data_IF_526951415915
#
_entry.id   IF_526951415915
#
_cell.length_a   1.000
_cell.length_b   1.000
_cell.length_c   1.000
_cell.angle_alpha   90.00
_cell.angle_beta   90.00
_cell.angle_gamma   90.00
#
_symmetry.space_group_name_H-M   'P 1'
#
loop_
_entity.id
_entity.type
_entity.pdbx_description
1 polymer ?
#
# COMPACT_ATOMS: atom_id res chain seq x y z
N UNK A 1 -4.00 -25.15 -4.16
CA UNK A 1 -4.81 -24.17 -5.25
C UNK A 1 -5.71 -23.14 -3.97
N UNK A 2 -6.50 -23.64 -3.62
CA UNK A 2 -6.96 -23.33 -2.06
C UNK A 2 -6.26 -22.35 -1.38
N UNK A 3 -5.13 -22.86 -0.56
CA UNK A 3 -4.38 -22.16 0.16
C UNK A 3 -3.65 -20.27 -0.69
N UNK A 4 -3.42 -20.53 -1.39
CA UNK A 4 -2.63 -19.51 -2.38
C UNK A 4 -3.67 -18.33 -2.39
N UNK A 5 -5.20 -18.64 -2.51
CA UNK A 5 -6.00 -17.94 -3.07
C UNK A 5 -6.81 -17.03 -1.55
N UNK A 6 -6.54 -17.96 -0.58
CA UNK A 6 -6.83 -17.59 0.80
C UNK A 6 -5.47 -16.40 1.34
N UNK A 7 -4.66 -17.19 1.00
CA UNK A 7 -3.17 -15.92 1.54
C UNK A 7 -3.46 -14.87 0.58
N UNK A 8 -3.55 -14.76 -0.84
CA UNK A 8 -3.73 -13.12 -1.14
C UNK A 8 -4.70 -13.02 -1.29
N UNK A 9 -6.23 -13.33 -1.70
CA UNK A 9 -7.46 -12.97 -2.04
C UNK A 9 -7.83 -12.65 -0.20
N UNK A 10 -7.10 -13.51 0.56
CA UNK A 10 -7.99 -13.35 2.24
C UNK A 10 -7.35 -11.79 3.04
N UNK A 11 -6.47 -11.62 1.99
CA UNK A 11 -5.63 -9.85 2.99
C UNK A 11 -4.49 -10.38 3.43
N UNK A 12 -4.00 -11.40 3.76
CA UNK A 12 -3.03 -11.90 4.84
C UNK A 12 -1.78 -11.06 4.28
N UNK A 13 -1.57 -11.89 2.72
CA UNK A 13 -0.37 -11.23 2.44
C UNK A 13 -0.09 -9.61 1.78
N UNK A 14 -1.32 -8.87 1.77
CA UNK A 14 -1.01 -7.72 1.88
C UNK A 14 -0.81 -7.20 3.34
N UNK A 15 -1.25 -7.55 4.08
CA UNK A 15 -0.92 -7.19 5.70
C UNK A 15 0.69 -7.38 6.28
N UNK A 16 0.92 -8.38 5.43
CA UNK A 16 2.40 -8.96 5.66
C UNK A 16 3.22 -7.87 4.68
N UNK A 17 2.72 -7.50 3.74
CA UNK A 17 3.80 -6.28 2.87
C UNK A 17 3.83 -4.92 3.45
N UNK A 18 2.81 -4.80 4.51
CA UNK A 18 2.71 -3.64 5.03
C UNK A 18 3.22 -3.73 6.28
N UNK A 19 3.57 -5.10 7.02
CA UNK A 19 4.88 -4.90 8.16
C UNK A 19 6.43 -5.09 7.78
N UNK A 20 6.65 -5.82 6.76
CA UNK A 20 7.53 -5.70 6.31
C UNK A 20 7.84 -3.95 5.90
N UNK A 21 7.15 -3.67 5.22
CA UNK A 21 7.66 -2.02 4.78
C UNK A 21 7.54 -1.43 5.96
N UNK A 22 7.16 -1.72 7.35
CA UNK A 22 7.37 -0.90 8.64
C UNK A 22 8.59 -1.44 8.96
N UNK A 23 8.97 -2.70 9.40
CA UNK A 23 10.40 -3.31 9.51
C UNK A 23 11.50 -2.82 8.81
N UNK A 24 11.54 -2.22 7.41
CA UNK A 24 12.26 -1.48 6.51
C UNK A 24 12.23 -0.51 7.10
N UNK A 25 11.27 0.52 7.26
CA UNK A 25 11.59 1.96 7.93
C UNK A 25 12.53 1.89 9.48
N UNK A 26 12.02 0.91 10.23
CA UNK A 26 13.01 0.72 11.41
C UNK A 26 14.31 0.38 11.26
N UNK A 27 14.81 -0.50 10.98
CA UNK A 27 16.29 -0.56 10.43
C UNK A 27 16.50 0.40 9.46
N UNK A 28 16.09 1.03 8.67
CA UNK A 28 16.57 2.17 8.04
C UNK A 28 17.30 3.18 9.25
N UNK A 29 16.18 3.34 9.54
CA UNK A 29 16.88 4.80 11.30
C UNK A 29 17.52 4.18 12.22
N UNK A 30 17.72 2.66 12.09
CA UNK A 30 18.57 2.41 13.26
C UNK A 30 18.15 2.14 14.84
N UNK A 31 16.39 2.15 14.47
CA UNK A 31 15.58 1.43 15.22
C UNK A 31 15.17 0.73 15.99
N UNK A 32 14.75 -0.12 16.94
CA UNK A 32 13.87 -1.34 16.99
C UNK A 32 12.83 -1.27 16.80
N UNK A 33 12.56 -2.04 15.97
CA UNK A 33 10.96 -2.07 15.82
C UNK A 33 9.91 -2.44 17.12
N UNK A 34 9.21 -1.71 17.07
CA UNK A 34 8.34 -2.13 17.93
C UNK A 34 7.00 -2.88 17.55
N UNK A 35 6.86 -3.94 18.29
CA UNK A 35 5.53 -5.27 17.95
C UNK A 35 4.24 -5.06 18.53
N UNK A 36 4.12 -3.98 18.72
CA UNK A 36 2.76 -3.72 19.27
C UNK A 36 1.86 -2.89 17.81
N UNK A 37 2.82 -2.17 17.43
CA UNK A 37 3.07 -1.45 16.40
C UNK A 37 3.04 -2.25 15.01
N UNK A 38 3.83 -2.96 14.70
CA UNK A 38 4.00 -4.39 13.52
C UNK A 38 2.73 -4.69 13.84
N UNK A 39 2.08 -5.37 14.90
CA UNK A 39 0.74 -5.99 14.83
C UNK A 39 -0.60 -5.33 14.87
N UNK A 40 -0.68 -4.37 15.35
CA UNK A 40 -1.47 -3.00 14.76
C UNK A 40 -1.85 -2.50 13.41
N UNK A 41 -0.57 -2.79 12.69
CA UNK A 41 -0.46 -2.77 11.47
C UNK A 41 -0.75 -3.72 10.47
N UNK A 42 -0.46 -5.31 10.84
CA UNK A 42 -1.00 -6.31 10.12
C UNK A 42 -2.34 -6.20 10.23
N UNK A 43 -2.92 -6.15 11.36
CA UNK A 43 -4.56 -6.56 11.95
C UNK A 43 -5.71 -4.99 11.15
N UNK A 44 -5.26 -3.99 11.20
CA UNK A 44 -5.39 -2.84 10.79
C UNK A 44 -5.94 -2.62 9.28
N UNK A 45 -4.64 -3.03 8.83
CA UNK A 45 -4.71 -2.98 6.65
C UNK A 45 -5.37 -4.65 6.78
N UNK A 46 -5.53 -5.37 7.32
CA UNK A 46 -6.17 -6.48 7.39
C UNK A 46 -7.77 -6.43 7.32
N UNK A 47 -8.10 -5.49 8.40
CA UNK A 47 -9.53 -4.84 9.03
C UNK A 47 -9.84 -3.81 7.49
N UNK A 48 -9.13 -3.02 7.18
CA UNK A 48 -9.20 -1.85 5.93
C UNK A 48 -9.59 -2.30 4.66
N UNK A 49 -9.00 -3.78 4.39
CA UNK A 49 -8.54 -4.48 3.21
C UNK A 49 -10.05 -5.14 2.89
N UNK A 50 -10.75 -6.09 4.39
CA UNK A 50 -11.25 -6.57 4.15
C UNK A 50 -13.71 -5.81 4.23
N UNK A 51 -12.99 -4.68 4.86
CA UNK A 51 -14.25 -3.27 4.85
C UNK A 51 -13.82 -3.24 3.15
N UNK A 52 -13.16 -2.58 2.51
CA UNK A 52 -13.00 -2.22 1.57
C UNK A 52 -13.63 -3.21 0.22
N UNK A 53 -13.13 -4.35 0.51
CA UNK A 53 -13.90 -5.45 -0.40
C UNK A 53 -15.29 -5.86 -0.14
N UNK A 54 -15.54 -5.59 1.08
CA UNK A 54 -17.86 -5.71 1.60
C UNK A 54 -18.19 -4.33 1.12
N UNK A 55 -17.52 -3.32 0.80
CA UNK A 55 -17.84 -2.63 0.22
C UNK A 55 -18.20 -2.27 -1.33
N UNK A 56 -17.75 -3.61 -1.94
CA UNK A 56 -17.21 -3.31 -3.12
C UNK A 56 -18.25 -3.72 -3.70
N UNK A 57 -19.10 -3.05 -4.95
CA UNK A 57 -20.13 -3.65 -5.48
C UNK A 57 -20.41 -4.70 -6.26
N UNK A 58 -21.14 -5.60 -6.67
CA UNK A 58 -21.06 -7.04 -7.35
C UNK A 58 -21.11 -6.82 -9.13
N UNK A 59 -19.92 -5.76 -9.68
CA UNK A 59 -20.07 -5.26 -10.50
C UNK A 59 -19.13 -6.22 -11.60
N UNK A 60 -18.18 -6.56 -11.33
CA UNK A 60 -17.01 -7.30 -11.68
C UNK A 60 -17.09 -8.68 -11.74
N UNK A 61 -18.27 -9.53 -12.94
CA UNK A 61 -18.06 -11.19 -13.14
C UNK A 61 -16.58 -11.36 -13.43
N UNK A 62 -15.66 -11.15 -14.17
CA UNK A 62 -14.29 -10.90 -14.77
C UNK A 62 -13.66 -11.20 -13.84
N UNK A 63 -13.02 -10.86 -12.64
CA UNK A 63 -12.04 -10.72 -11.63
C UNK A 63 -12.33 -11.96 -10.87
N UNK A 64 -11.15 -13.05 -10.65
CA UNK A 64 -10.83 -13.94 -10.00
C UNK A 64 -11.19 -13.83 -8.36
N UNK A 65 -10.14 -12.53 -8.04
CA UNK A 65 -10.16 -12.86 -6.32
C UNK A 65 -11.94 -11.52 -6.41
N UNK A 66 -12.92 -11.29 -7.30
CA UNK A 66 -14.18 -11.27 -6.58
C UNK A 66 -15.15 -12.18 -6.64
N UNK A 67 -15.05 -13.19 -7.83
CA UNK A 67 -15.64 -14.64 -7.25
C UNK A 67 -15.13 -14.96 -6.04
N UNK A 68 -14.33 -15.49 -5.40
CA UNK A 68 -13.40 -15.61 -4.45
C UNK A 68 -14.00 -14.87 -3.22
N UNK A 69 -14.18 -13.54 -3.39
CA UNK A 69 -14.72 -12.89 -1.93
C UNK A 69 -16.12 -13.19 -1.92
N UNK A 70 -17.33 -13.52 -3.16
CA UNK A 70 -18.33 -13.78 -3.00
C UNK A 70 -18.50 -15.27 -2.51
N UNK A 71 -17.86 -16.13 -3.08
CA UNK A 71 -17.57 -17.57 -2.05
C UNK A 71 -17.26 -17.80 -0.53
N UNK A 72 -16.48 -17.10 -0.32
CA UNK A 72 -15.90 -16.85 0.80
C UNK A 72 -16.58 -15.86 1.55
N UNK A 73 -17.12 -15.07 1.51
CA UNK A 73 -17.56 -14.03 2.26
C UNK A 73 -18.12 -13.95 3.66
N UNK A 74 -18.71 -15.68 4.42
CA UNK A 74 -18.36 -15.80 5.79
C UNK A 74 -17.62 -15.58 6.81
N UNK A 75 -15.76 -16.76 5.78
CA UNK A 75 -14.49 -16.38 6.49
C UNK A 75 -14.04 -14.82 6.46
N UNK A 76 -14.70 -14.02 5.36
CA UNK A 76 -13.91 -12.89 5.53
C UNK A 76 -14.80 -12.14 6.52
N UNK A 77 -15.58 -11.93 6.73
CA UNK A 77 -15.84 -11.77 8.29
C UNK A 77 -15.97 -12.23 9.25
N UNK A 78 -15.53 -13.67 9.74
CA UNK A 78 -15.14 -13.69 10.72
C UNK A 78 -13.29 -12.96 10.82
N UNK A 79 -12.86 -12.97 9.64
CA UNK A 79 -11.68 -12.09 9.30
C UNK A 79 -11.70 -10.84 10.12
N UNK A 80 -12.57 -10.15 9.40
CA UNK A 80 -12.87 -9.10 9.43
C UNK A 80 -13.07 -8.80 11.09
N UNK A 81 -14.01 -9.70 11.82
CA UNK A 81 -14.54 -9.26 13.28
C UNK A 81 -13.34 -9.90 13.69
N UNK A 82 -12.28 -10.76 13.44
CA UNK A 82 -10.98 -10.94 14.71
C UNK A 82 -9.87 -9.68 14.66
N UNK A 83 -9.88 -9.13 13.19
CA UNK A 83 -8.63 -8.49 12.76
C UNK A 83 -9.00 -7.12 13.49
N UNK A 84 -10.85 -6.45 14.05
CA UNK A 84 -11.27 -5.11 13.93
C UNK A 84 -10.82 -5.23 15.82
N UNK A 85 -11.18 -6.52 16.20
CA UNK A 85 -11.05 -6.84 17.87
C UNK A 85 -9.84 -6.67 17.86
N UNK A 86 -9.12 -7.32 17.38
CA UNK A 86 -7.02 -7.42 17.86
C UNK A 86 -6.59 -6.04 17.75
N UNK A 87 -7.27 -5.08 16.17
CA UNK A 87 -6.73 -3.73 16.35
C UNK A 87 -7.52 -2.80 17.61
N UNK A 88 -8.62 -3.27 17.74
CA UNK A 88 -8.88 -2.33 18.49
C UNK A 88 -8.28 -2.44 20.31
N UNK A 89 -7.94 -3.72 20.36
CA UNK A 89 -6.89 -4.08 21.75
C UNK A 89 -5.44 -3.31 21.42
N UNK A 90 -4.93 -3.43 20.22
CA UNK A 90 -3.74 -3.20 19.96
C UNK A 90 -3.78 -1.66 19.87
N UNK A 91 -4.74 -0.61 19.69
CA UNK A 91 -4.90 0.50 19.80
C UNK A 91 -5.14 1.28 21.34
N UNK A 92 -5.72 0.21 22.02
CA UNK A 92 -5.71 0.71 23.40
C UNK A 92 -4.15 0.42 24.16
N UNK A 93 -3.21 -0.22 23.72
CA UNK A 93 -1.90 -1.06 24.18
C UNK A 93 -1.37 0.41 23.55
N UNK A 94 -1.33 1.43 22.21
CA UNK A 94 -0.58 2.32 22.28
C UNK A 94 -1.36 3.60 22.00
N UNK A 95 -2.20 3.45 22.97
CA UNK A 95 -2.89 5.17 23.59
C UNK A 95 -1.94 6.14 23.38
N UNK A 96 -0.73 6.31 23.82
CA UNK A 96 -0.20 7.32 23.46
C UNK A 96 0.44 7.98 22.18
N UNK A 97 -0.22 7.09 21.10
CA UNK A 97 -0.02 7.41 19.65
C UNK A 97 -1.79 7.51 19.21
N UNK A 98 -2.42 7.25 20.19
CA UNK A 98 -3.91 7.36 19.76
C UNK A 98 -4.78 8.26 18.59
N UNK A 99 -3.95 9.69 19.32
CA UNK A 99 -4.66 10.67 18.19
C UNK A 99 -4.31 10.27 16.67
N UNK A 100 -2.99 10.27 16.74
CA UNK A 100 -2.67 10.03 14.92
C UNK A 100 -2.77 9.02 14.26
N UNK A 101 -3.18 7.64 14.90
CA UNK A 101 -3.36 6.50 14.53
C UNK A 101 -5.00 6.47 14.55
N UNK A 102 -5.70 7.03 15.22
CA UNK A 102 -7.02 7.45 14.76
C UNK A 102 -7.74 8.45 13.49
N UNK A 103 -6.69 9.31 13.37
CA UNK A 103 -6.79 10.51 12.35
C UNK A 103 -6.29 9.55 10.90
N UNK A 104 -5.17 8.82 11.14
CA UNK A 104 -4.79 7.59 9.82
C UNK A 104 -6.08 6.65 9.67
N UNK A 105 -7.06 6.43 10.91
CA UNK A 105 -7.62 5.23 10.57
C UNK A 105 -8.55 6.13 9.58
N UNK A 106 -8.69 7.63 10.13
CA UNK A 106 -10.72 8.24 9.62
C UNK A 106 -9.76 8.46 7.96
N UNK A 107 -8.17 8.89 7.70
CA UNK A 107 -7.95 8.64 5.93
C UNK A 107 -8.52 7.45 5.79
N UNK A 108 -7.99 6.38 6.32
CA UNK A 108 -7.85 5.11 5.66
C UNK A 108 -9.51 4.71 5.07
N UNK A 109 -10.12 4.85 6.04
CA UNK A 109 -11.82 4.71 6.22
C UNK A 109 -12.32 5.94 4.73
N UNK A 110 -12.47 7.03 4.49
CA UNK A 110 -12.79 8.04 3.98
C UNK A 110 -12.16 7.38 2.36
N UNK A 111 -11.30 7.01 2.01
CA UNK A 111 -10.65 5.98 0.89
C UNK A 111 -11.45 4.71 0.63
N UNK A 112 -11.90 4.23 1.77
CA UNK A 112 -12.77 3.14 1.44
C UNK A 112 -14.30 3.27 1.17
N UNK A 113 -14.65 4.52 2.25
CA UNK A 113 -16.25 5.15 2.16
C UNK A 113 -16.82 5.45 0.64
N UNK A 114 -15.91 6.35 -0.08
CA UNK A 114 -15.56 6.91 -1.15
C UNK A 114 -16.54 5.71 -2.20
N UNK A 115 -16.70 4.45 -1.80
CA UNK A 115 -16.83 3.55 -2.97
C UNK A 115 -18.86 3.24 -2.69
N UNK A 116 -19.44 3.85 -1.09
CA UNK A 116 -20.54 3.64 -0.78
C UNK A 116 -21.67 4.65 -1.71
N UNK A 117 -22.33 4.22 -2.26
CA UNK A 117 -23.25 5.11 -3.00
C UNK A 117 -24.01 6.22 -2.76
N UNK A 118 -24.43 5.98 -1.23
CA UNK A 118 -25.32 6.66 -0.62
C UNK A 118 -25.03 8.00 0.08
N UNK A 119 -26.29 8.74 0.29
CA UNK A 119 -26.33 10.02 -0.33
C UNK A 119 -24.71 11.03 0.52
N UNK A 120 -24.83 10.85 1.78
CA UNK A 120 -23.78 11.22 2.35
C UNK A 120 -22.50 11.23 1.94
N UNK A 121 -22.20 10.15 1.48
CA UNK A 121 -21.13 9.72 0.91
C UNK A 121 -20.72 9.95 -0.47
N UNK A 122 -21.81 10.57 -1.30
CA UNK A 122 -21.31 10.69 -2.38
C UNK A 122 -20.29 12.42 -2.91
N UNK A 123 -19.88 13.03 -1.50
CA UNK A 123 -19.29 14.04 -1.60
C UNK A 123 -17.58 13.65 -1.39
N UNK A 124 -17.63 12.00 -0.72
CA UNK A 124 -16.13 12.08 -0.44
C UNK A 124 -15.66 11.59 -1.86
N UNK A 125 -16.48 11.16 -2.65
CA UNK A 125 -15.83 11.20 -4.00
C UNK A 125 -15.41 12.01 -5.06
N UNK A 126 -15.63 13.52 -4.59
CA UNK A 126 -14.86 14.61 -4.84
C UNK A 126 -13.80 14.53 -4.40
N UNK A 127 -13.66 14.56 -3.10
CA UNK A 127 -12.03 14.46 -2.07
C UNK A 127 -10.77 13.25 -2.77
N UNK A 128 -11.30 12.31 -2.88
CA UNK A 128 -10.63 10.95 -3.47
C UNK A 128 -10.24 11.46 -5.33
N UNK A 129 -10.77 12.73 -5.50
CA UNK A 129 -10.23 12.56 -7.03
C UNK A 129 -9.17 12.24 -7.86
N UNK A 130 -8.33 12.75 -6.93
CA UNK A 130 -6.83 12.27 -6.73
C UNK A 130 -6.58 11.04 -5.78
N UNK A 131 -7.18 10.07 -6.31
CA UNK A 131 -7.49 8.52 -5.65
C UNK A 131 -5.80 7.69 -5.60
N UNK A 132 -4.91 8.14 -6.55
CA UNK A 132 -3.62 6.94 -6.51
C UNK A 132 -2.52 7.90 -5.09
N UNK A 133 -2.34 9.37 -5.50
CA UNK A 133 -1.50 10.23 -4.59
C UNK A 133 -1.90 9.73 -3.10
N UNK A 134 -3.34 9.87 -3.04
CA UNK A 134 -4.04 9.80 -1.64
C UNK A 134 -3.35 8.21 -0.82
N UNK A 135 -4.06 7.35 -1.80
CA UNK A 135 -3.79 6.03 -1.10
C UNK A 135 -2.71 6.01 -1.13
N UNK A 136 -1.33 6.43 -1.92
CA UNK A 136 0.67 6.17 -1.80
C UNK A 136 0.59 6.93 -0.29
N UNK A 137 -0.07 7.96 -0.28
CA UNK A 137 0.77 9.20 1.08
C UNK A 137 -0.10 8.20 2.51
N UNK A 138 -1.33 7.27 2.25
CA UNK A 138 -1.90 6.81 3.56
C UNK A 138 -1.00 4.91 3.65
N UNK A 139 -0.30 4.62 2.47
CA UNK A 139 0.56 4.38 2.61
C UNK A 139 1.79 4.11 3.10
N UNK A 140 2.57 5.35 2.95
CA UNK A 140 3.86 6.57 3.20
C UNK A 140 3.07 6.42 4.73
N UNK A 141 2.43 7.34 5.09
CA UNK A 141 2.09 7.54 6.67
C UNK A 141 2.06 6.16 7.01
N UNK A 142 1.68 5.23 6.77
CA UNK A 142 1.47 3.89 7.60
C UNK A 142 2.87 3.40 7.72
N UNK A 143 3.76 3.09 6.48
CA UNK A 143 4.94 2.09 6.54
C UNK A 143 6.19 3.20 7.14
N UNK A 144 6.19 4.30 6.99
CA UNK A 144 7.25 5.17 7.15
C UNK A 144 7.29 6.47 8.17
N UNK A 145 6.25 7.34 7.89
CA UNK A 145 5.83 8.22 9.27
C UNK A 145 5.61 8.09 9.96
N UNK A 146 4.54 6.96 10.47
CA UNK A 146 4.36 6.47 11.81
C UNK A 146 5.48 5.49 12.58
N UNK A 147 6.13 4.51 11.83
CA UNK A 147 7.34 4.23 12.49
C UNK A 147 8.58 4.97 13.09
N UNK A 148 8.47 6.55 12.03
CA UNK A 148 9.55 7.20 12.72
C UNK A 148 9.08 8.05 13.75
N UNK A 149 7.80 8.38 14.20
CA UNK A 149 7.03 9.23 15.33
C UNK A 149 6.72 8.36 16.41
N UNK A 150 7.09 6.35 16.48
CA UNK A 150 6.49 5.89 17.55
C UNK A 150 7.95 5.86 18.17
N UNK A 151 8.87 5.90 17.26
CA UNK A 151 10.24 5.53 17.30
C UNK A 151 10.71 7.05 18.21
N UNK A 152 9.98 7.95 17.95
CA UNK A 152 10.99 9.63 17.91
C UNK A 152 12.13 9.86 17.37
N UNK A 153 12.41 9.38 15.99
CA UNK A 153 13.07 9.65 14.96
C UNK A 153 13.16 10.80 14.77
N UNK A 154 14.07 11.72 14.84
CA UNK A 154 14.45 13.11 14.29
C UNK A 154 14.04 13.41 12.61
N UNK A 155 13.59 14.29 12.09
CA UNK A 155 13.19 14.09 10.90
C UNK A 155 14.46 14.76 10.06
N UNK A 156 14.84 14.36 9.86
CA UNK A 156 16.45 14.63 9.17
C UNK A 156 15.66 14.89 8.15
N UNK A 157 16.85 15.68 6.83
CA UNK A 157 17.16 15.71 5.26
C UNK A 157 16.94 13.72 4.62
N UNK A 158 17.40 13.16 5.23
CA UNK A 158 18.10 11.40 4.92
C UNK A 158 16.58 11.41 5.03
N UNK A 159 15.75 11.34 6.09
CA UNK A 159 13.95 10.22 6.46
C UNK A 159 13.60 11.29 5.57
N UNK A 160 13.37 12.47 5.04
CA UNK A 160 12.42 13.22 4.25
C UNK A 160 12.58 12.63 3.12
N UNK A 161 13.81 12.51 2.32
CA UNK A 161 14.07 11.75 1.10
C UNK A 161 13.66 10.08 1.41
N UNK A 162 14.02 9.80 2.30
CA UNK A 162 13.88 8.13 2.08
C UNK A 162 11.80 8.12 1.75
N UNK A 163 11.74 8.84 2.85
CA UNK A 163 9.72 8.85 2.97
C UNK A 163 9.12 9.52 1.29
N UNK A 164 10.06 10.34 0.23
CA UNK A 164 9.50 10.78 -0.72
C UNK A 164 9.92 9.29 -1.43
N UNK A 165 10.93 8.93 -1.52
CA UNK A 165 11.33 7.55 -2.03
C UNK A 165 10.30 6.59 -2.37
N UNK A 166 9.86 6.24 -1.05
CA UNK A 166 8.89 5.48 -0.46
C UNK A 166 7.25 5.38 -1.39
N UNK A 167 7.24 6.82 -0.85
CA UNK A 167 6.07 7.75 -1.62
C UNK A 167 6.25 7.72 -3.54
N UNK A 168 7.36 7.66 -3.91
CA UNK A 168 7.06 7.41 -5.64
C UNK A 168 6.94 5.82 -5.86
N UNK A 169 7.88 5.14 -4.91
CA UNK A 169 7.52 3.56 -5.39
C UNK A 169 6.18 3.25 -5.07
N UNK A 170 5.27 3.59 -3.94
CA UNK A 170 3.89 3.53 -4.12
C UNK A 170 3.41 4.33 -5.25
N UNK A 171 3.16 5.12 -5.04
CA UNK A 171 2.92 5.85 -6.22
C UNK A 171 2.67 5.25 -7.74
N UNK A 172 3.78 4.80 -8.00
CA UNK A 172 4.38 4.25 -9.48
C UNK A 172 3.17 3.00 -9.53
N UNK A 173 3.37 2.20 -8.50
CA UNK A 173 2.62 0.68 -8.12
C UNK A 173 0.93 1.19 -8.36
N UNK A 174 0.54 2.28 -7.78
CA UNK A 174 -0.71 2.85 -7.90
C UNK A 174 -1.30 3.68 -9.47
N UNK A 175 -0.35 4.21 -9.69
CA UNK A 175 -0.77 4.27 -10.85
C UNK A 175 -1.07 2.98 -12.22
N UNK A 176 -0.53 1.79 -11.61
CA UNK A 176 -1.07 0.88 -12.80
C UNK A 176 -2.26 0.18 -12.23
N UNK A 177 -2.34 0.33 -10.89
CA UNK A 177 -3.86 -0.08 -10.30
C UNK A 177 -4.74 0.85 -11.09
N UNK A 178 -4.93 1.50 -10.55
CA UNK A 178 -5.57 2.68 -11.19
C UNK A 178 -5.74 2.30 -12.68
N UNK A 179 -5.13 2.21 -13.80
CA UNK A 179 -4.97 1.85 -14.43
C UNK A 179 -6.38 0.87 -14.88
N UNK A 180 -5.78 -0.01 -14.31
CA UNK A 180 -6.51 -1.63 -14.14
C UNK A 180 -8.06 -1.47 -13.89
N UNK A 181 -8.78 -0.73 -13.51
CA UNK A 181 -9.48 -0.06 -12.71
C UNK A 181 -10.28 0.87 -13.25
N UNK A 182 -9.75 1.17 -14.46
CA UNK A 182 -10.04 2.21 -15.20
C UNK A 182 -11.92 2.53 -15.85
N UNK A 183 -11.92 0.81 -16.41
CA UNK A 183 -13.48 0.70 -16.76
C UNK A 183 -14.57 0.52 -15.27
N UNK A 184 -13.98 -0.25 -14.63
CA UNK A 184 -15.22 -0.22 -13.29
C UNK A 184 -14.96 0.74 -12.33
N UNK A 185 -14.29 1.97 -12.42
CA UNK A 185 -14.15 3.62 -12.11
C UNK A 185 -15.08 3.96 -12.69
N UNK A 186 -15.27 4.06 -14.10
CA UNK A 186 -16.21 5.19 -14.80
C UNK A 186 -17.65 4.25 -14.48
N UNK A 187 -17.93 2.75 -14.47
CA UNK A 187 -19.20 2.45 -13.93
C UNK A 187 -19.87 3.00 -12.46
N UNK A 188 -18.95 2.78 -11.99
CA UNK A 188 -18.92 3.13 -10.29
C UNK A 188 -19.26 4.84 -10.44
N UNK A 189 -18.87 5.83 -11.51
CA UNK A 189 -19.18 7.30 -11.44
C UNK A 189 -18.09 7.57 -10.25
N UNK A 190 -17.15 6.61 -10.10
CA UNK A 190 -15.71 7.25 -9.78
C UNK A 190 -14.59 8.31 -10.09
N UNK A 191 -14.27 9.46 -10.04
CA UNK A 191 -13.62 10.47 -11.01
C UNK A 191 -12.18 9.59 -10.55
N UNK A 192 -11.82 9.24 -11.01
CA UNK A 192 -10.00 9.20 -11.10
C UNK A 192 -9.33 10.02 -12.55
N UNK A 193 -8.00 10.33 -11.64
CA UNK A 193 -7.33 11.30 -12.94
C UNK A 193 -6.24 10.30 -13.76
N UNK A 194 -6.08 8.79 -13.30
CA UNK A 194 -5.32 8.26 -13.96
C UNK A 194 -6.28 7.63 -15.20
N UNK A 195 -7.65 7.60 -14.76
CA UNK A 195 -8.64 7.17 -15.52
C UNK A 195 -9.12 7.71 -16.74
N UNK A 196 -8.76 8.77 -16.40
CA UNK A 196 -9.20 9.81 -17.56
C UNK A 196 -8.32 10.23 -18.24
N UNK A 197 -6.82 9.93 -18.41
CA UNK A 197 -5.54 10.13 -18.79
C UNK A 197 -5.35 9.27 -20.10
N UNK A 198 -4.68 9.73 -21.33
CA UNK A 198 -4.37 8.94 -22.38
C UNK A 198 -3.48 7.72 -21.90
N UNK A 199 -3.06 6.80 -22.21
CA UNK A 199 -2.02 5.72 -22.02
C UNK A 199 -0.61 6.12 -22.66
N UNK A 200 -0.62 7.35 -23.85
CA UNK A 200 1.07 8.51 -23.37
C UNK A 200 1.40 9.50 -22.03
N UNK A 201 0.24 9.60 -21.88
CA UNK A 201 0.32 10.61 -20.68
C UNK A 201 0.55 9.67 -19.45
N UNK A 202 -0.17 8.93 -19.34
CA UNK A 202 0.34 7.71 -18.16
C UNK A 202 1.53 7.40 -18.09
N UNK A 203 2.13 7.06 -19.38
CA UNK A 203 3.34 6.25 -19.96
C UNK A 203 4.75 7.33 -19.24
N UNK A 204 4.45 9.04 -19.79
CA UNK A 204 5.12 10.25 -19.21
C UNK A 204 5.12 10.13 -17.29
N UNK A 205 4.01 10.37 -16.97
CA UNK A 205 3.87 10.46 -15.60
C UNK A 205 4.73 9.21 -14.44
N UNK A 206 4.02 8.28 -15.04
CA UNK A 206 5.13 6.97 -14.59
C UNK A 206 6.41 6.76 -15.09
N UNK A 207 6.98 7.04 -16.04
CA UNK A 207 8.77 6.83 -15.75
C UNK A 207 8.87 8.11 -15.54
N UNK A 208 8.12 9.28 -15.25
CA UNK A 208 8.92 10.88 -14.31
C UNK A 208 9.05 10.35 -12.87
N UNK A 209 7.71 9.90 -12.31
CA UNK A 209 7.88 9.71 -10.78
C UNK A 209 8.94 8.35 -10.65
N UNK A 210 9.12 7.38 -11.62
CA UNK A 210 10.42 6.60 -11.55
C UNK A 210 11.27 6.91 -11.76
N UNK A 211 11.72 8.11 -12.50
CA UNK A 211 13.06 8.77 -12.14
C UNK A 211 13.23 9.61 -11.35
N UNK A 212 12.40 10.18 -10.58
CA UNK A 212 12.49 10.44 -9.15
C UNK A 212 12.86 9.46 -8.29
N UNK A 213 11.83 8.57 -8.60
CA UNK A 213 12.26 7.48 -7.40
C UNK A 213 13.84 7.18 -7.28
N UNK A 214 14.54 7.21 -8.95
CA UNK A 214 15.85 6.55 -8.77
C UNK A 214 16.79 8.24 -8.16
N UNK A 215 16.46 9.28 -8.53
CA UNK A 215 17.16 10.85 -8.40
C UNK A 215 17.12 10.19 -6.45
N UNK A 216 16.02 10.23 -6.00
CA UNK A 216 16.18 10.38 -4.49
C UNK A 216 16.37 9.05 -4.13
N UNK A 217 16.58 7.83 -4.72
CA UNK A 217 17.48 6.49 -4.36
C UNK A 217 19.18 7.21 -4.48
N UNK A 218 19.97 7.79 -5.24
CA UNK A 218 20.82 8.24 -5.49
C UNK A 218 21.21 9.20 -4.42
N UNK A 219 20.51 10.72 -4.16
CA UNK A 219 20.74 11.09 -2.70
C UNK A 219 21.18 10.43 -1.70
N UNK A 220 20.25 9.37 -1.53
CA UNK A 220 20.26 8.79 -0.44
C UNK A 220 21.65 8.00 -0.08
N UNK A 221 21.97 7.52 -1.39
CA UNK A 221 23.66 6.90 -1.12
C UNK A 221 24.78 7.92 -0.73
N UNK A 222 24.03 9.33 -1.41
CA UNK A 222 25.42 10.65 -1.02
C UNK A 222 25.22 10.90 0.48
N UNK A 223 24.32 10.43 1.15
CA UNK A 223 23.87 10.81 2.15
C UNK A 223 23.84 9.40 4.02
N UNK A 224 24.99 8.27 3.28
CA UNK A 224 25.46 7.12 4.21
C UNK A 224 24.89 6.38 3.88
N UNK A 225 23.84 6.13 2.93
CA UNK A 225 23.65 4.70 2.64
C UNK A 225 24.60 4.11 1.67
N UNK A 226 25.01 3.00 2.15
CA UNK A 226 26.00 2.07 1.84
C UNK A 226 25.62 1.53 -0.14
N UNK A 227 26.35 0.76 -0.31
CA UNK A 227 26.05 0.42 -1.77
C UNK A 227 24.86 -0.91 -1.77
N UNK A 228 25.19 -1.67 -1.35
CA UNK A 228 24.62 -2.97 -0.84
C UNK A 228 22.79 -2.03 -0.66
N UNK A 229 22.90 -1.59 0.79
CA UNK A 229 21.25 -0.52 0.69
C UNK A 229 20.75 -0.06 -0.61
N UNK A 230 21.71 0.66 -1.30
CA UNK A 230 21.69 1.47 -2.29
C UNK A 230 20.61 0.34 -3.25
N UNK A 231 21.47 -0.62 -3.85
CA UNK A 231 20.91 -2.07 -5.00
C UNK A 231 19.69 -2.51 -3.98
N UNK A 232 19.35 -2.60 -3.05
CA UNK A 232 18.52 -3.18 -1.96
C UNK A 232 17.02 -2.21 -2.28
N UNK A 233 17.45 -0.85 -2.41
CA UNK A 233 16.68 0.16 -2.47
C UNK A 233 15.91 0.80 -4.13
N UNK A 234 17.00 0.24 -4.75
CA UNK A 234 16.48 0.60 -6.22
C UNK A 234 15.83 -0.57 -6.89
N UNK A 235 16.26 -1.92 -6.62
CA UNK A 235 15.25 -2.97 -6.91
C UNK A 235 14.13 -3.33 -7.50
N UNK A 236 13.54 -2.66 -6.27
CA UNK A 236 12.04 -2.85 -7.19
C UNK A 236 11.96 -2.00 -8.08
N UNK A 237 12.54 -0.56 -8.21
CA UNK A 237 11.97 0.32 -9.39
C UNK A 237 12.80 0.13 -10.75
N UNK A 238 13.29 -1.02 -10.60
CA UNK A 238 14.39 -1.54 -11.60
C UNK A 238 12.90 -2.41 -12.41
N UNK A 239 12.82 -3.48 -11.32
CA UNK A 239 11.62 -4.44 -11.70
C UNK A 239 10.36 -4.00 -12.41
N UNK A 240 9.66 -2.52 -11.40
CA UNK A 240 9.10 -1.88 -12.54
C UNK A 240 9.10 -0.72 -13.83
N UNK A 241 9.94 -0.78 -14.30
CA UNK A 241 10.69 -0.32 -15.32
C UNK A 241 10.55 -1.03 -16.01
N UNK A 242 10.74 -2.37 -16.39
CA UNK A 242 10.55 -4.08 -17.26
C UNK A 242 8.87 -4.01 -16.88
N UNK A 243 8.41 -3.72 -15.86
CA UNK A 243 7.29 -4.07 -15.63
C UNK A 243 5.95 -3.99 -16.42
N UNK A 244 6.62 -2.67 -16.84
CA UNK A 244 5.24 -1.30 -17.31
C UNK A 244 4.26 -1.89 -18.52
N UNK A 245 5.16 -2.43 -19.67
CA UNK A 245 4.61 -2.66 -20.81
C UNK A 245 3.38 -4.30 -20.48
N UNK A 246 3.69 -4.83 -19.42
CA UNK A 246 3.12 -6.21 -19.07
C UNK A 246 1.58 -6.10 -18.57
N UNK A 247 2.00 -4.93 -17.50
CA UNK A 247 1.00 -4.18 -16.47
C UNK A 247 -0.08 -3.51 -17.18
N UNK A 248 0.15 -2.96 -18.07
CA UNK A 248 -0.94 -2.29 -18.86
C UNK A 248 -1.53 -3.00 -19.56
N UNK A 249 -0.93 -4.01 -20.48
CA UNK A 249 -2.04 -5.27 -21.21
C UNK A 249 -2.91 -6.54 -19.86
N UNK A 250 -2.46 -6.55 -19.09
CA UNK A 250 -2.88 -7.69 -18.29
C UNK A 250 -3.68 -7.07 -17.71
N UNK A 251 -4.70 -8.03 -17.01
CA UNK A 251 -5.70 -8.01 -16.05
C UNK A 251 -5.81 -8.77 -15.03
N UNK A 252 -4.60 -9.87 -14.85
CA UNK A 252 -4.50 -11.22 -13.99
C UNK A 252 -4.60 -10.33 -12.68
N UNK A 253 -5.24 -10.91 -11.70
CA UNK A 253 -5.24 -10.74 -9.82
C UNK A 253 -4.18 -10.90 -9.79
N UNK A 254 -3.63 -12.00 -9.57
CA UNK A 254 -2.61 -12.42 -9.59
C UNK A 254 -0.87 -11.45 -9.67
N UNK A 255 -1.09 -10.79 -10.55
CA UNK A 255 -0.45 -9.83 -11.20
C UNK A 255 -0.01 -8.61 -10.22
N UNK A 256 -1.36 -8.44 -9.96
CA UNK A 256 -1.42 -6.85 -9.20
C UNK A 256 -1.45 -7.31 -7.70
N UNK A 257 -2.08 -8.52 -7.43
CA UNK A 257 -2.25 -8.73 -5.85
C UNK A 257 -1.34 -9.16 -4.84
N UNK A 258 -0.24 -9.96 -5.93
CA UNK A 258 1.21 -10.40 -5.55
C UNK A 258 2.11 -9.60 -5.94
N UNK A 259 2.15 -9.72 -7.34
CA UNK A 259 3.41 -9.45 -7.74
C UNK A 259 3.57 -7.92 -7.32
N UNK A 260 2.59 -6.86 -7.83
CA UNK A 260 2.91 -5.85 -7.83
C UNK A 260 2.71 -5.16 -6.35
N UNK A 261 1.74 -5.68 -5.51
CA UNK A 261 1.96 -5.59 -4.16
C UNK A 261 3.09 -5.92 -3.60
N UNK A 262 3.53 -7.16 -3.62
CA UNK A 262 5.41 -7.85 -3.46
C UNK A 262 6.49 -6.90 -3.64
N UNK A 263 6.37 -5.80 -4.87
CA UNK A 263 6.94 -4.78 -5.18
C UNK A 263 7.07 -3.64 -4.22
N UNK A 264 6.06 -3.43 -3.28
CA UNK A 264 6.41 -2.31 -2.33
C UNK A 264 6.96 -2.94 -1.25
N UNK A 265 7.04 -4.10 -0.39
CA UNK A 265 7.93 -4.53 0.45
C UNK A 265 9.37 -5.14 0.28
N UNK A 266 9.09 -5.02 -1.37
CA UNK A 266 10.70 -6.34 -1.93
C UNK A 266 11.76 -5.68 -1.02
N UNK A 267 12.01 -4.41 -1.10
CA UNK A 267 13.28 -3.42 -0.28
C UNK A 267 13.31 -4.14 0.79
N UNK A 268 12.14 -4.24 1.96
CA UNK A 268 12.22 -4.65 3.31
C UNK A 268 12.58 -6.05 3.24
N UNK A 269 12.20 -6.78 2.38
CA UNK A 269 12.47 -8.33 2.30
C UNK A 269 13.97 -8.86 1.81
N UNK A 270 14.54 -7.37 0.94
CA UNK A 270 15.92 -8.20 0.55
C UNK A 270 16.64 -7.80 1.57
N UNK A 271 16.38 -6.49 2.53
CA UNK A 271 17.50 -6.00 3.76
C UNK A 271 16.63 -7.15 4.84
N UNK A 272 15.72 -7.66 5.01
CA UNK A 272 15.56 -8.65 6.43
C UNK A 272 16.86 -10.03 5.57
N UNK A 273 16.67 -10.50 4.42
CA UNK A 273 17.87 -11.67 4.16
C UNK A 273 18.89 -11.18 4.76
N UNK A 274 19.47 -9.54 3.65
CA UNK A 274 21.01 -9.35 4.23
C UNK A 274 21.70 -9.22 6.03
N UNK A 275 20.08 -9.07 6.76
CA UNK A 275 20.35 -9.68 8.36
C UNK A 275 20.35 -10.52 8.38
N UNK A 276 19.94 -11.79 8.09
CA UNK A 276 19.92 -12.94 8.31
C UNK A 276 21.04 -13.97 7.63
N UNK A 277 21.42 -13.37 6.31
CA UNK A 277 22.59 -14.01 5.62
C UNK A 277 23.83 -12.59 5.46
N UNK A 278 24.62 -12.44 6.28
CA UNK A 278 25.43 -11.37 6.59
C UNK A 278 26.69 -11.32 5.65
#
# INVERSE_FOLDING_TARGET
MRLNKLFIFGNIYISICAVVMCLYAFYTFNVEPDINYLLFVFFATMTSYSFHWYLTPDVSETSMRFKWVIENRKLLQYFFLLSISATSVLLFILRDYFLILAITALFTFIYSAAKISRKPFIWLRKIVIRKTAYLAGIWTLVSVILPMIISKVEFSNSAVIFTINRFLLIYVICILFDHRDKEEDKRNCVKNLIGQMRIGSIRILYFLCLGLFFISSIMLLTRGFNITEFLILIFPGILLCISFGHSISTRSDYWYYFYLDGLMMLSGFLYLLKMLFP
#
